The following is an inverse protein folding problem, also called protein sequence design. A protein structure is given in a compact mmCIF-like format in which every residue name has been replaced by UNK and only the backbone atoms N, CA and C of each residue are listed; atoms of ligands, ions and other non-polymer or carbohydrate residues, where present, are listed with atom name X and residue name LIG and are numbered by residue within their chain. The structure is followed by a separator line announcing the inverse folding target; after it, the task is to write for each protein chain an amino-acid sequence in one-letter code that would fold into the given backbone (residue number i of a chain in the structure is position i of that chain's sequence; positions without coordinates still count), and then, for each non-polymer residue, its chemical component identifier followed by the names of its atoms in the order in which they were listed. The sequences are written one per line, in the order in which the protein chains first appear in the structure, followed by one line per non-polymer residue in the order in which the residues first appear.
data_IF_313377122805
#
_entry.id   IF_313377122805
#
_cell.length_a   1.000
_cell.length_b   1.000
_cell.length_c   1.000
_cell.angle_alpha   90.00
_cell.angle_beta   90.00
_cell.angle_gamma   90.00
#
_symmetry.space_group_name_H-M   'P 1'
#
loop_
_entity.id
_entity.type
_entity.pdbx_description
1 polymer ?
#
# COMPACT_ATOMS: atom_id res chain seq x y z
N UNK A 1 -19.58 -9.81 31.38
CA UNK A 1 -19.37 -8.34 30.61
C UNK A 1 -18.63 -8.38 29.74
N UNK A 2 -18.66 -7.13 28.58
CA UNK A 2 -18.46 -6.83 27.35
C UNK A 2 -16.81 -6.80 27.79
N UNK A 3 -16.26 -7.96 26.78
CA UNK A 3 -14.73 -7.38 26.86
C UNK A 3 -14.48 -7.09 25.19
N UNK A 4 -13.48 -6.34 25.76
CA UNK A 4 -12.92 -5.09 24.24
C UNK A 4 -11.52 -5.43 24.04
N UNK A 5 -11.37 -6.72 22.95
CA UNK A 5 -10.26 -6.87 22.43
C UNK A 5 -9.84 -5.62 20.70
N UNK A 6 -8.49 -5.29 21.21
CA UNK A 6 -8.16 -4.44 20.49
C UNK A 6 -7.41 -5.09 19.26
N UNK A 7 -8.17 -4.83 17.76
CA UNK A 7 -7.09 -5.21 17.11
C UNK A 7 -6.57 -4.11 16.26
N UNK A 8 -4.79 -4.13 15.55
CA UNK A 8 -4.18 -2.90 15.30
C UNK A 8 -4.32 -3.44 13.99
N UNK A 9 -5.45 -2.46 13.27
CA UNK A 9 -5.67 -2.63 11.84
C UNK A 9 -5.14 -1.56 10.99
N UNK A 10 -4.28 -2.10 9.71
CA UNK A 10 -3.95 -0.61 8.75
C UNK A 10 -4.98 -0.02 8.38
N UNK A 11 -4.50 1.21 8.00
CA UNK A 11 -5.41 3.12 7.92
C UNK A 11 -6.83 1.99 7.57
N UNK A 12 -7.30 1.02 6.44
CA UNK A 12 -8.04 0.69 5.12
C UNK A 12 -9.49 -0.10 6.44
N UNK A 13 -9.63 -1.15 7.12
CA UNK A 13 -10.09 -2.18 7.43
C UNK A 13 -11.80 -1.37 7.93
N UNK A 14 -12.08 -1.82 7.41
CA UNK A 14 -13.67 -0.98 7.03
C UNK A 14 -14.64 -1.58 8.31
N UNK A 15 -14.53 -3.14 7.58
CA UNK A 15 -15.08 -4.49 8.12
C UNK A 15 -14.68 -5.62 8.62
N UNK A 16 -13.90 -4.99 10.52
CA UNK A 16 -13.32 -6.46 11.14
C UNK A 16 -14.30 -7.03 11.95
N UNK A 17 -14.54 -8.23 12.42
CA UNK A 17 -15.53 -8.59 13.38
C UNK A 17 -14.26 -9.07 14.73
N UNK A 18 -13.72 -8.54 14.96
CA UNK A 18 -12.54 -8.95 16.58
C UNK A 18 -13.68 -8.91 17.35
N UNK A 19 -14.19 -8.25 17.66
CA UNK A 19 -15.34 -8.46 18.63
C UNK A 19 -16.44 -9.22 19.05
N UNK A 20 -16.23 -10.17 17.73
CA UNK A 20 -17.67 -10.99 18.25
C UNK A 20 -16.73 -12.39 17.76
N UNK A 21 -15.64 -12.43 17.53
CA UNK A 21 -14.76 -14.16 18.15
C UNK A 21 -14.47 -15.13 19.03
N UNK A 22 -15.60 -15.84 19.72
CA UNK A 22 -15.13 -16.50 20.56
C UNK A 22 -14.19 -17.67 20.56
N UNK A 23 -13.31 -17.93 21.78
CA UNK A 23 -11.99 -18.94 22.16
C UNK A 23 -12.87 -19.59 20.84
N UNK A 24 -11.12 -20.19 20.05
CA UNK A 24 -11.28 -21.37 18.65
C UNK A 24 -11.76 -20.69 18.06
N UNK A 25 -12.16 -19.32 17.27
CA UNK A 25 -13.01 -19.33 16.27
C UNK A 25 -12.02 -18.46 15.45
N UNK A 26 -12.21 -18.71 13.86
CA UNK A 26 -12.11 -17.60 12.48
C UNK A 26 -12.85 -16.46 12.46
N UNK A 27 -11.71 -15.60 12.13
CA UNK A 27 -12.53 -14.77 12.10
C UNK A 27 -12.16 -13.60 10.38
N UNK A 28 -12.50 -12.94 9.55
CA UNK A 28 -12.13 -12.13 8.45
C UNK A 28 -12.49 -11.01 8.24
N UNK A 29 -11.68 -10.07 8.21
CA UNK A 29 -11.93 -8.63 7.66
C UNK A 29 -11.76 -8.68 6.03
N UNK A 30 -12.09 -7.81 5.56
CA UNK A 30 -12.09 -6.84 4.39
C UNK A 30 -12.12 -5.70 4.13
N UNK A 31 -11.19 -5.18 3.70
CA UNK A 31 -11.37 -3.65 3.52
C UNK A 31 -10.61 -2.66 1.91
N UNK A 32 -11.48 -1.93 1.96
CA UNK A 32 -11.10 -0.69 0.80
C UNK A 32 -11.14 0.74 0.80
N UNK A 33 -9.70 0.95 0.09
CA UNK A 33 -10.24 2.38 0.46
C UNK A 33 -8.86 3.32 -1.56
N UNK A 34 -9.35 4.47 -1.27
CA UNK A 34 -9.39 5.18 -2.47
C UNK A 34 -8.64 6.09 -2.04
N UNK A 35 -7.47 6.52 -2.40
CA UNK A 35 -6.23 7.67 -1.47
C UNK A 35 -5.19 8.07 -2.98
N UNK A 36 -4.45 8.59 -2.59
CA UNK A 36 -3.50 9.66 -3.66
C UNK A 36 -2.14 9.03 -2.99
N UNK A 37 -0.72 8.74 -3.40
CA UNK A 37 0.20 7.85 -2.81
C UNK A 37 1.26 9.30 -2.80
N UNK A 38 2.21 9.85 -2.18
CA UNK A 38 2.95 10.36 -2.06
C UNK A 38 4.12 10.24 -2.90
N UNK A 39 4.53 11.57 -3.53
CA UNK A 39 5.03 11.58 -4.77
C UNK A 39 6.78 10.94 -4.50
N UNK A 40 7.23 10.13 -5.34
CA UNK A 40 8.11 9.05 -5.32
C UNK A 40 9.50 10.23 -5.50
N UNK A 41 10.95 10.36 -4.97
CA UNK A 41 11.72 11.25 -5.74
C UNK A 41 13.04 9.98 -5.50
N UNK A 42 13.72 9.60 -6.58
CA UNK A 42 14.91 8.85 -6.96
C UNK A 42 15.75 9.79 -7.21
N UNK A 43 16.68 9.76 -6.17
CA UNK A 43 17.78 10.88 -6.48
C UNK A 43 18.81 9.66 -6.84
N UNK A 44 19.47 10.72 -8.09
CA UNK A 44 20.89 10.23 -8.76
C UNK A 44 22.39 10.78 -8.29
N UNK A 45 23.13 9.97 -7.98
CA UNK A 45 24.65 10.35 -7.50
C UNK A 45 25.24 11.21 -8.41
N UNK A 46 25.06 11.28 -9.74
CA UNK A 46 25.86 11.73 -10.58
C UNK A 46 25.79 13.07 -11.02
N UNK A 47 24.51 13.00 -10.84
CA UNK A 47 23.27 14.12 -11.21
C UNK A 47 22.92 15.50 -10.07
N UNK A 48 23.04 14.97 -8.87
CA UNK A 48 22.45 15.34 -7.55
C UNK A 48 20.59 16.31 -7.67
N UNK A 49 20.43 15.60 -8.81
CA UNK A 49 18.98 15.84 -9.37
C UNK A 49 18.06 14.80 -8.68
N UNK A 50 16.99 15.07 -8.10
CA UNK A 50 15.68 14.24 -8.04
C UNK A 50 15.27 13.94 -9.37
N UNK A 51 14.89 12.95 -9.42
CA UNK A 51 13.68 12.39 -10.52
C UNK A 51 12.31 12.07 -9.79
N UNK A 52 11.32 12.78 -9.95
CA UNK A 52 10.13 12.86 -9.07
C UNK A 52 8.80 12.65 -10.23
N UNK A 53 8.51 11.66 -9.16
CA UNK A 53 7.33 10.59 -9.90
C UNK A 53 6.04 11.31 -9.20
N UNK A 54 5.31 11.62 -9.72
CA UNK A 54 3.52 12.12 -8.94
C UNK A 54 2.73 11.03 -9.52
N UNK A 55 1.77 11.04 -8.39
CA UNK A 55 0.63 9.87 -8.62
C UNK A 55 -0.68 10.30 -8.32
N UNK A 56 -1.69 10.02 -9.06
CA UNK A 56 -2.97 10.90 -8.99
C UNK A 56 -3.47 9.54 -7.48
N UNK A 57 -5.24 9.50 -7.40
CA UNK A 57 -6.18 8.77 -6.93
C UNK A 57 -5.67 7.32 -7.29
N UNK A 58 -5.02 6.63 -6.71
CA UNK A 58 -5.55 4.97 -6.57
C UNK A 58 -6.39 4.78 -5.79
N UNK A 59 -6.11 3.21 -5.63
CA UNK A 59 -7.13 2.11 -4.93
C UNK A 59 -6.42 1.34 -3.84
N UNK A 60 -6.79 1.35 -3.02
CA UNK A 60 -6.27 -0.43 -2.21
C UNK A 60 -7.74 -1.42 -1.94
N UNK A 61 -6.88 -2.56 -1.73
CA UNK A 61 -8.20 -3.26 -0.95
C UNK A 61 -7.02 -4.40 -0.33
N UNK A 62 -8.02 -5.08 1.05
CA UNK A 62 -7.07 -5.69 2.15
C UNK A 62 -7.51 -6.37 2.66
N UNK A 63 -7.43 -8.23 2.99
CA UNK A 63 -8.08 -8.91 3.60
C UNK A 63 -7.43 -9.47 4.63
N UNK A 64 -8.25 -9.40 5.55
CA UNK A 64 -7.64 -10.59 7.09
C UNK A 64 -8.16 -11.71 7.01
N UNK A 65 -6.95 -12.46 7.66
CA UNK A 65 -7.49 -13.95 8.25
C UNK A 65 -7.46 -14.15 9.75
N UNK A 66 -7.94 -13.59 10.89
CA UNK A 66 -7.84 -14.56 12.40
C UNK A 66 -8.08 -15.46 12.77
N UNK A 67 -7.11 -15.90 13.57
CA UNK A 67 -7.72 -17.15 14.62
C UNK A 67 -7.91 -17.29 16.15
N UNK A 68 -8.37 -17.39 16.54
CA UNK A 68 -8.19 -16.86 18.30
C UNK A 68 -7.83 -18.35 19.01
N UNK A 69 -6.73 -18.47 19.41
CA UNK A 69 -6.49 -19.78 19.89
C UNK A 69 -6.80 -19.68 21.71
N UNK A 70 -7.19 -19.08 22.08
CA UNK A 70 -7.58 -18.91 23.43
C UNK A 70 -6.10 -17.42 24.28
N UNK A 71 -5.48 -18.08 24.84
CA UNK A 71 -4.01 -17.22 25.15
C UNK A 71 -3.43 -16.64 24.06
N UNK A 72 -3.43 -17.21 22.95
CA UNK A 72 -2.74 -16.39 21.42
C UNK A 72 -3.41 -16.22 20.25
N UNK A 73 -3.43 -14.93 20.14
CA UNK A 73 -4.40 -14.61 18.65
C UNK A 73 -3.19 -14.57 17.44
N UNK A 74 -3.82 -15.33 16.37
CA UNK A 74 -3.05 -14.82 15.16
C UNK A 74 -3.54 -14.45 13.68
N UNK A 75 -3.27 -13.40 13.51
CA UNK A 75 -3.38 -12.63 12.06
C UNK A 75 -2.77 -12.41 10.95
N UNK A 76 -3.61 -13.18 10.04
CA UNK A 76 -2.73 -12.63 8.43
C UNK A 76 -3.20 -11.84 7.55
N UNK A 77 -3.12 -11.08 7.14
CA UNK A 77 -3.36 -10.02 6.46
C UNK A 77 -2.35 -9.66 5.00
N UNK A 78 -3.39 -9.10 4.08
CA UNK A 78 -3.08 -9.49 2.73
C UNK A 78 -3.20 -7.82 2.12
N UNK A 79 -2.50 -6.74 1.38
CA UNK A 79 -3.51 -5.60 0.47
C UNK A 79 -2.67 -5.86 -0.36
N UNK A 80 -3.64 -5.42 -1.46
CA UNK A 80 -3.07 -4.82 -3.00
C UNK A 80 -2.88 -3.40 -2.33
N UNK A 81 -2.36 -2.22 -3.63
CA UNK A 81 -2.70 -1.06 -4.00
C UNK A 81 -2.47 -1.05 -5.38
N UNK A 82 -2.39 0.08 -5.77
CA UNK A 82 -2.71 0.64 -7.36
C UNK A 82 -2.95 2.24 -7.82
N UNK A 83 -1.93 2.74 -7.57
CA UNK A 83 -1.87 4.26 -8.16
C UNK A 83 -1.49 4.54 -9.38
N UNK A 84 -2.16 5.31 -10.45
CA UNK A 84 -2.11 6.01 -11.68
C UNK A 84 -0.83 7.23 -11.47
N UNK A 85 0.22 6.60 -12.57
CA UNK A 85 1.21 7.87 -12.53
C UNK A 85 0.89 8.57 -13.74
N UNK A 86 0.33 10.42 -13.07
CA UNK A 86 -0.10 11.28 -13.73
C UNK A 86 1.56 12.50 -14.51
N UNK A 87 2.69 12.39 -13.69
CA UNK A 87 3.73 13.13 -14.01
C UNK A 87 4.87 12.29 -13.81
N UNK A 88 5.87 12.68 -14.29
CA UNK A 88 7.55 12.74 -14.24
C UNK A 88 8.30 13.54 -13.97
N UNK A 89 8.75 14.01 -13.40
CA UNK A 89 9.88 15.11 -13.64
C UNK A 89 11.20 14.27 -13.68
N UNK A 90 11.83 14.48 -14.92
CA UNK A 90 12.97 13.82 -15.58
C UNK A 90 14.15 14.87 -14.80
N UNK A 91 14.03 15.92 -14.30
CA UNK A 91 14.94 17.22 -14.35
C UNK A 91 15.60 16.95 -15.46
N UNK A 92 16.96 17.23 -14.76
CA UNK A 92 18.58 16.95 -15.65
C UNK A 92 19.12 15.62 -16.10
N UNK A 93 18.80 14.34 -14.85
CA UNK A 93 18.91 12.98 -15.59
C UNK A 93 18.23 12.58 -16.83
N UNK A 94 17.14 13.14 -17.24
CA UNK A 94 16.21 12.55 -18.52
C UNK A 94 15.50 11.50 -18.33
N UNK A 95 14.79 11.38 -19.25
CA UNK A 95 14.35 9.65 -19.47
C UNK A 95 14.43 9.29 -20.66
N UNK A 96 14.19 7.81 -21.27
CA UNK A 96 14.17 7.34 -22.26
C UNK A 96 12.69 7.91 -23.12
N UNK A 97 12.96 8.56 -24.20
CA UNK A 97 11.88 8.54 -25.15
C UNK A 97 11.92 8.25 -26.63
N UNK A 98 11.03 7.62 -27.19
CA UNK A 98 11.55 6.61 -28.05
C UNK A 98 10.51 7.51 -29.42
N UNK A 99 11.27 8.25 -30.59
CA UNK A 99 10.75 8.92 -31.61
C UNK A 99 11.06 7.89 -32.85
N UNK A 100 10.18 7.41 -33.78
CA UNK A 100 10.37 6.60 -35.05
C UNK A 100 11.45 6.28 -35.51
N UNK A 101 12.62 7.48 -35.24
CA UNK A 101 13.66 7.74 -35.77
C UNK A 101 14.80 7.46 -34.86
N UNK A 102 14.47 8.05 -33.45
CA UNK A 102 15.46 8.03 -32.70
C UNK A 102 15.09 7.42 -31.34
N UNK A 103 15.92 6.83 -30.44
CA UNK A 103 16.35 6.63 -28.38
C UNK A 103 16.82 8.44 -28.19
N UNK A 104 16.26 9.22 -27.88
CA UNK A 104 16.56 10.58 -27.28
C UNK A 104 15.93 10.48 -25.39
N UNK A 105 17.00 11.21 -24.80
CA UNK A 105 17.13 11.22 -23.79
C UNK A 105 15.44 12.80 -23.39
N UNK A 106 14.15 12.98 -22.84
CA UNK A 106 13.48 13.44 -22.57
C UNK A 106 13.73 14.53 -21.00
N UNK A 107 13.69 15.62 -21.21
CA UNK A 107 14.07 16.30 -19.70
C UNK A 107 12.65 17.40 -18.90
N UNK A 108 13.26 17.41 -17.81
CA UNK A 108 12.28 18.16 -17.04
C UNK A 108 10.92 17.66 -16.94
N UNK A 109 9.61 17.88 -16.73
CA UNK A 109 8.27 17.27 -16.25
C UNK A 109 7.56 16.78 -17.83
N UNK A 110 7.30 15.69 -18.07
CA UNK A 110 6.60 15.40 -18.59
C UNK A 110 4.81 14.64 -17.78
N UNK A 111 3.57 15.45 -18.30
CA UNK A 111 2.63 15.39 -17.80
C UNK A 111 1.45 15.50 -19.82
N UNK A 112 0.59 14.83 -19.77
CA UNK A 112 0.70 13.08 -18.54
C UNK A 112 1.62 12.18 -19.50
N UNK A 113 1.59 11.14 -18.36
CA UNK A 113 2.35 10.25 -18.75
C UNK A 113 1.38 8.97 -18.52
N UNK A 114 1.55 7.77 -18.80
CA UNK A 114 0.62 6.63 -18.56
C UNK A 114 1.43 5.31 -17.94
N UNK A 115 1.04 5.40 -16.88
CA UNK A 115 2.31 4.93 -15.95
C UNK A 115 1.08 3.93 -15.04
N UNK A 116 1.09 3.06 -14.43
CA UNK A 116 0.88 2.45 -13.20
C UNK A 116 2.11 2.14 -12.33
N UNK A 117 1.55 2.24 -10.99
CA UNK A 117 2.43 1.37 -9.77
C UNK A 117 1.14 1.18 -9.01
N UNK A 118 1.60 -0.34 -8.90
CA UNK A 118 1.46 -1.56 -8.00
C UNK A 118 1.92 -2.00 -6.84
N UNK A 119 1.44 -2.18 -5.66
CA UNK A 119 2.34 -3.11 -4.57
C UNK A 119 1.44 -3.95 -4.19
N UNK A 120 1.76 -4.95 -3.40
CA UNK A 120 1.42 -6.07 -2.34
C UNK A 120 2.25 -6.03 -0.78
N UNK A 121 1.54 -6.23 -0.35
CA UNK A 121 1.73 -6.03 1.47
C UNK A 121 1.45 -7.55 1.91
N UNK A 122 1.91 -8.07 2.57
CA UNK A 122 1.73 -8.96 3.39
C UNK A 122 1.95 -9.06 5.17
N UNK A 123 1.21 -9.08 6.08
CA UNK A 123 1.84 -8.81 7.25
C UNK A 123 1.04 -10.53 8.17
N UNK A 124 1.73 -10.38 9.87
CA UNK A 124 1.57 -11.50 10.32
C UNK A 124 1.59 -11.38 11.43
N UNK A 125 0.63 -11.40 12.34
CA UNK A 125 0.72 -10.82 13.86
C UNK A 125 0.45 -12.06 14.54
N UNK A 126 0.96 -12.26 16.11
CA UNK A 126 1.05 -13.08 17.04
C UNK A 126 0.15 -12.41 18.47
N UNK A 127 -0.95 -12.36 19.13
CA UNK A 127 -1.03 -11.36 19.92
C UNK A 127 -1.22 -12.24 21.28
N UNK A 128 -0.75 -11.82 22.36
CA UNK A 128 -1.20 -12.69 23.10
C UNK A 128 -2.38 -11.84 24.27
N UNK A 129 -3.73 -12.81 24.54
CA UNK A 129 -4.65 -12.49 25.28
C UNK A 129 -4.26 -12.71 26.60
N UNK A 130 -4.25 -11.42 27.70
CA UNK A 130 -4.12 -11.61 28.94
C UNK A 130 -5.47 -11.40 30.08
N UNK A 131 -6.64 -11.57 29.10
CA UNK A 131 -8.09 -11.15 29.75
C UNK A 131 -8.73 -12.47 29.77
N UNK A 132 -8.61 -13.48 31.02
CA UNK A 132 -9.51 -14.23 31.59
C UNK A 132 -10.69 -13.37 31.76
#
# INVERSE_FOLDING_TARGET
MKKFTVALMTATAFIATPAMADDGEFYLGMGSGIGEAENVQLTEQAFNSPVEISTELGWEAEALLGYDAGPVRFELEGAYRNFDVDMIDAGTVGVPFATPTSYALDFGPQDPVNGEMDGWSAMFNALLDFGG
#
